data_IF_590197632239
#
_entry.id   IF_590197632239
#
_cell.length_a   1.000
_cell.length_b   1.000
_cell.length_c   1.000
_cell.angle_alpha   90.00
_cell.angle_beta   90.00
_cell.angle_gamma   90.00
#
_symmetry.space_group_name_H-M   'P 1'
#
loop_
_entity.id
_entity.type
_entity.pdbx_description
1 polymer ?
#
# COMPACT_ATOMS: atom_id res chain seq x y z
N UNK A 1 -25.57 -28.38 -41.53
CA UNK A 1 -27.16 -28.90 -40.93
C UNK A 1 -26.75 -29.39 -39.44
N UNK A 2 -27.06 -28.85 -38.76
CA UNK A 2 -27.13 -29.39 -37.31
C UNK A 2 -28.02 -30.19 -36.99
N UNK A 3 -27.73 -31.34 -36.89
CA UNK A 3 -29.39 -32.67 -36.42
C UNK A 3 -29.92 -32.10 -35.33
N UNK A 4 -31.78 -32.28 -35.32
CA UNK A 4 -32.06 -32.53 -34.05
C UNK A 4 -31.77 -32.80 -32.74
N UNK A 5 -30.85 -33.43 -32.89
CA UNK A 5 -30.48 -33.97 -31.61
C UNK A 5 -29.54 -33.41 -30.89
N UNK A 6 -28.66 -32.29 -31.11
CA UNK A 6 -28.23 -31.62 -30.28
C UNK A 6 -29.06 -30.40 -29.66
N UNK A 7 -30.01 -30.06 -29.70
CA UNK A 7 -30.64 -29.08 -28.84
C UNK A 7 -30.87 -29.33 -27.82
N UNK A 8 -30.88 -31.15 -27.89
CA UNK A 8 -32.02 -31.61 -26.39
C UNK A 8 -31.15 -32.20 -25.65
N UNK A 9 -29.62 -31.89 -25.72
CA UNK A 9 -28.34 -32.17 -24.60
C UNK A 9 -28.24 -30.72 -24.40
N UNK A 10 -28.37 -29.79 -24.77
CA UNK A 10 -27.99 -28.22 -24.21
C UNK A 10 -29.26 -28.10 -23.20
N UNK A 11 -30.63 -28.30 -23.13
CA UNK A 11 -31.86 -27.78 -22.30
C UNK A 11 -31.15 -28.18 -20.86
N UNK A 12 -31.19 -29.97 -21.15
CA UNK A 12 -30.62 -30.81 -19.96
C UNK A 12 -29.73 -30.19 -19.04
N UNK A 13 -28.46 -30.34 -19.58
CA UNK A 13 -27.27 -29.51 -19.02
C UNK A 13 -27.48 -28.46 -18.28
N UNK A 14 -28.26 -27.14 -19.01
CA UNK A 14 -28.64 -26.00 -18.42
C UNK A 14 -29.72 -26.13 -17.04
N UNK A 15 -30.18 -27.03 -17.27
CA UNK A 15 -31.27 -27.46 -15.95
C UNK A 15 -30.58 -28.06 -14.57
N UNK A 16 -29.65 -29.08 -15.06
CA UNK A 16 -28.71 -29.56 -14.26
C UNK A 16 -28.02 -28.67 -13.22
N UNK A 17 -27.35 -27.87 -14.12
CA UNK A 17 -26.53 -26.41 -13.40
C UNK A 17 -27.24 -25.41 -12.56
N UNK A 18 -29.07 -25.47 -12.78
CA UNK A 18 -29.65 -24.47 -12.49
C UNK A 18 -29.79 -24.66 -10.87
N UNK A 19 -30.33 -26.78 -11.14
CA UNK A 19 -30.40 -27.18 -9.96
C UNK A 19 -29.19 -27.40 -8.62
N UNK A 20 -27.87 -27.42 -9.78
CA UNK A 20 -26.73 -27.53 -8.68
C UNK A 20 -26.67 -26.04 -7.78
N UNK A 21 -26.65 -25.14 -8.57
CA UNK A 21 -27.21 -23.86 -8.05
C UNK A 21 -27.87 -23.48 -6.94
N UNK A 22 -29.33 -23.73 -7.54
CA UNK A 22 -30.29 -23.68 -5.94
C UNK A 22 -29.63 -24.77 -4.38
N UNK A 23 -28.94 -26.20 -4.99
CA UNK A 23 -28.89 -26.56 -3.85
C UNK A 23 -28.06 -26.20 -2.85
N UNK A 24 -27.24 -25.40 -3.91
CA UNK A 24 -25.23 -24.48 -2.91
C UNK A 24 -25.85 -23.23 -2.36
N UNK A 25 -26.93 -22.62 -2.75
CA UNK A 25 -27.44 -21.78 -2.01
C UNK A 25 -28.65 -22.15 -0.97
N UNK A 26 -29.48 -23.16 -0.73
CA UNK A 26 -29.94 -23.85 0.45
C UNK A 26 -28.70 -24.19 1.18
N UNK A 27 -27.64 -25.22 0.77
CA UNK A 27 -26.58 -25.19 1.84
C UNK A 27 -25.95 -24.21 2.51
N UNK A 28 -25.96 -22.99 1.95
CA UNK A 28 -24.95 -21.83 2.44
C UNK A 28 -25.91 -20.95 3.36
N UNK A 29 -27.71 -20.98 2.96
CA UNK A 29 -28.42 -20.62 4.04
C UNK A 29 -28.51 -21.23 5.16
N UNK A 30 -28.33 -22.40 5.26
CA UNK A 30 -28.86 -23.64 6.02
C UNK A 30 -27.44 -23.71 7.10
N UNK A 31 -26.02 -23.19 6.43
CA UNK A 31 -25.19 -22.72 7.98
C UNK A 31 -25.55 -21.51 8.02
N UNK A 32 -25.59 -20.63 7.39
CA UNK A 32 -25.62 -18.72 8.20
C UNK A 32 -26.83 -18.82 9.57
N UNK A 33 -27.85 -19.98 9.37
CA UNK A 33 -28.86 -20.09 10.15
C UNK A 33 -28.22 -20.66 11.22
N UNK A 34 -27.44 -21.18 11.26
CA UNK A 34 -26.71 -22.17 12.20
C UNK A 34 -25.96 -21.58 13.37
N UNK A 35 -25.38 -20.47 12.99
CA UNK A 35 -24.64 -19.42 14.00
C UNK A 35 -25.63 -18.59 14.53
N UNK A 36 -26.65 -18.10 14.14
CA UNK A 36 -27.69 -17.36 14.84
C UNK A 36 -28.27 -17.56 16.25
N UNK A 37 -28.51 -18.91 16.40
CA UNK A 37 -29.02 -19.83 17.42
C UNK A 37 -28.17 -20.25 18.76
N UNK A 38 -26.68 -19.21 18.78
CA UNK A 38 -25.84 -19.82 20.00
C UNK A 38 -25.71 -18.55 21.14
N UNK A 39 -26.64 -17.76 20.70
CA UNK A 39 -26.85 -16.47 22.16
C UNK A 39 -27.57 -17.19 23.03
N UNK A 40 -26.39 -17.10 24.27
CA UNK A 40 -26.98 -17.63 25.74
C UNK A 40 -28.18 -16.69 26.33
N UNK A 41 -29.23 -17.21 25.98
CA UNK A 41 -30.25 -16.46 26.76
C UNK A 41 -30.18 -15.97 28.26
N UNK A 42 -29.42 -14.83 28.53
CA UNK A 42 -28.90 -14.00 29.82
C UNK A 42 -29.99 -13.48 30.73
N UNK A 43 -30.14 -14.75 31.17
CA UNK A 43 -30.85 -14.46 32.39
C UNK A 43 -30.66 -13.24 33.49
N UNK A 44 -31.48 -12.37 34.09
CA UNK A 44 -31.52 -11.48 34.52
C UNK A 44 -30.99 -11.63 36.03
N UNK A 45 -29.27 -11.64 36.06
CA UNK A 45 -28.42 -11.49 37.38
C UNK A 45 -28.77 -10.20 37.92
N UNK A 46 -29.32 -9.05 39.34
CA UNK A 46 -28.78 -8.30 39.38
C UNK A 46 -27.25 -8.00 39.43
N UNK A 47 -27.63 -6.89 38.80
CA UNK A 47 -26.20 -6.09 38.36
C UNK A 47 -25.56 -5.19 40.00
N UNK A 48 -24.95 -6.00 40.93
CA UNK A 48 -23.90 -5.46 41.71
C UNK A 48 -22.72 -4.56 40.29
N UNK A 49 -22.47 -3.81 41.35
CA UNK A 49 -21.18 -2.76 40.78
C UNK A 49 -20.29 -3.82 40.46
N UNK A 50 -20.13 -3.90 39.31
CA UNK A 50 -19.00 -4.62 38.21
C UNK A 50 -17.57 -3.91 38.45
N UNK A 51 -17.08 -4.43 39.87
CA UNK A 51 -15.72 -3.50 39.40
C UNK A 51 -14.82 -4.12 38.30
N UNK A 52 -14.63 -2.98 37.56
CA UNK A 52 -14.08 -2.69 36.10
C UNK A 52 -12.60 -3.68 36.80
N UNK A 53 -12.67 -4.49 36.11
CA UNK A 53 -11.09 -5.35 36.58
C UNK A 53 -10.22 -4.12 35.22
N UNK A 54 -9.42 -3.53 35.91
CA UNK A 54 -8.29 -2.89 35.32
C UNK A 54 -7.39 -3.77 34.25
N UNK A 55 -7.87 -4.02 33.12
CA UNK A 55 -6.77 -4.75 32.41
C UNK A 55 -5.67 -3.85 32.34
N UNK A 56 -4.93 -5.18 32.60
CA UNK A 56 -3.37 -4.50 32.89
C UNK A 56 -2.81 -3.71 31.85
N UNK A 57 -2.03 -3.02 31.82
CA UNK A 57 -1.61 -2.25 30.73
C UNK A 57 -0.39 -3.39 29.74
N UNK A 58 0.19 -2.75 28.95
CA UNK A 58 0.98 -3.70 28.74
C UNK A 58 2.37 -3.46 29.58
N UNK A 59 3.29 -4.78 29.13
CA UNK A 59 5.00 -4.62 30.66
C UNK A 59 5.78 -3.57 29.39
N UNK A 60 6.29 -2.55 31.00
CA UNK A 60 7.15 -1.92 30.60
C UNK A 60 8.71 -2.43 29.94
N UNK A 61 8.41 -4.13 30.25
CA UNK A 61 9.38 -4.07 29.17
C UNK A 61 9.54 -6.00 28.69
N UNK A 62 10.04 -6.54 27.44
CA UNK A 62 9.70 -7.64 27.13
C UNK A 62 10.72 -8.13 26.57
N UNK A 63 10.61 -9.23 26.84
CA UNK A 63 11.80 -10.44 26.37
C UNK A 63 11.42 -11.39 24.98
N UNK A 64 11.82 -11.67 24.08
CA UNK A 64 11.60 -13.19 23.30
C UNK A 64 12.43 -13.86 23.44
N UNK A 65 11.90 -14.68 22.98
CA UNK A 65 12.51 -16.24 22.40
C UNK A 65 12.36 -16.93 21.93
N UNK A 66 12.82 -18.06 21.12
CA UNK A 66 12.39 -18.30 20.05
C UNK A 66 11.15 -19.48 20.35
N UNK A 67 10.58 -19.19 19.24
CA UNK A 67 9.43 -20.33 18.92
C UNK A 67 9.72 -21.46 18.22
N UNK A 68 9.37 -22.06 19.26
CA UNK A 68 9.92 -23.90 18.71
C UNK A 68 8.61 -24.93 18.28
N UNK A 69 7.66 -24.39 18.39
CA UNK A 69 6.43 -25.05 18.32
C UNK A 69 6.38 -25.92 17.29
N UNK A 70 5.83 -27.07 16.96
CA UNK A 70 6.02 -27.95 15.84
C UNK A 70 4.76 -27.40 14.28
N UNK A 71 3.84 -26.44 14.77
CA UNK A 71 3.28 -26.16 14.31
C UNK A 71 3.08 -24.47 13.54
N UNK A 72 3.75 -24.12 12.62
CA UNK A 72 3.51 -22.30 11.82
C UNK A 72 2.29 -21.54 12.12
N UNK A 73 2.46 -20.61 13.44
CA UNK A 73 1.17 -20.03 13.72
C UNK A 73 0.84 -19.59 12.65
N UNK A 74 1.74 -18.93 11.16
CA UNK A 74 1.31 -17.93 10.27
C UNK A 74 0.74 -19.06 8.92
N UNK A 75 0.85 -20.36 8.68
CA UNK A 75 0.46 -21.09 7.96
C UNK A 75 -0.41 -21.24 7.27
N UNK A 76 -1.61 -20.81 8.40
CA UNK A 76 -3.15 -20.95 7.92
C UNK A 76 -3.90 -19.11 7.73
N UNK A 77 -2.96 -18.72 7.49
CA UNK A 77 -3.63 -17.39 7.27
C UNK A 77 -3.33 -16.64 6.20
N UNK A 78 -4.00 -16.24 5.48
CA UNK A 78 -3.60 -15.79 3.85
C UNK A 78 -2.99 -14.92 3.78
N UNK A 79 -3.69 -13.52 4.99
CA UNK A 79 -2.71 -12.50 4.97
C UNK A 79 -1.22 -12.54 5.15
N UNK A 80 -0.84 -13.36 6.26
CA UNK A 80 0.32 -13.59 7.20
C UNK A 80 1.06 -14.38 5.77
N UNK A 81 0.49 -15.40 5.18
CA UNK A 81 1.47 -15.75 3.89
C UNK A 81 1.58 -14.92 2.65
N UNK A 82 0.68 -13.72 2.51
CA UNK A 82 1.25 -13.04 1.52
C UNK A 82 1.69 -11.86 2.17
N UNK A 83 2.21 -11.51 3.50
CA UNK A 83 2.82 -10.36 3.71
C UNK A 83 4.63 -11.17 4.19
N UNK A 84 4.17 -12.44 4.23
CA UNK A 84 5.51 -13.11 3.92
C UNK A 84 6.32 -13.08 2.59
N UNK A 85 5.69 -13.07 1.76
CA UNK A 85 6.18 -13.78 0.64
C UNK A 85 6.61 -12.07 -0.08
N UNK A 86 5.59 -11.20 0.12
CA UNK A 86 5.87 -9.67 0.05
C UNK A 86 7.30 -9.10 0.51
N UNK A 87 7.55 -9.78 1.80
CA UNK A 87 9.07 -9.18 2.78
C UNK A 87 10.18 -9.86 1.85
N UNK A 88 9.88 -11.26 1.46
CA UNK A 88 10.98 -11.82 0.89
C UNK A 88 11.09 -11.49 -0.49
N UNK A 89 10.21 -11.49 -1.55
CA UNK A 89 10.46 -11.64 -2.80
C UNK A 89 10.30 -9.90 -3.50
N UNK A 90 9.07 -8.84 -2.54
CA UNK A 90 9.83 -7.45 -3.07
C UNK A 90 10.24 -6.99 -1.79
N UNK A 91 9.92 -7.01 -0.69
CA UNK A 91 11.21 -6.58 0.30
C UNK A 91 12.30 -6.77 0.39
N UNK A 92 13.22 -7.51 -0.88
CA UNK A 92 14.27 -8.07 -0.12
C UNK A 92 14.86 -8.73 1.21
N UNK A 93 14.14 -9.01 2.21
CA UNK A 93 14.50 -9.31 3.35
C UNK A 93 14.86 -10.89 3.45
N UNK A 94 15.01 -11.02 4.37
CA UNK A 94 15.74 -11.86 4.95
C UNK A 94 14.89 -12.29 5.94
N UNK A 95 14.26 -13.99 6.58
CA UNK A 95 13.50 -14.43 7.18
C UNK A 95 14.66 -14.40 8.63
N UNK A 96 14.65 -13.47 9.98
CA UNK A 96 15.75 -14.08 10.62
C UNK A 96 15.30 -15.03 11.92
N UNK A 97 13.84 -15.44 11.89
CA UNK A 97 13.54 -16.64 12.31
C UNK A 97 11.75 -16.04 13.31
N UNK A 98 10.63 -17.12 14.11
CA UNK A 98 9.63 -16.43 14.72
C UNK A 98 10.01 -16.69 16.16
N UNK A 99 9.72 -15.93 17.08
CA UNK A 99 9.79 -15.73 18.24
C UNK A 99 8.17 -15.32 19.06
N UNK A 100 8.50 -15.75 20.40
CA UNK A 100 7.28 -15.23 21.28
C UNK A 100 7.80 -14.51 22.36
N UNK A 101 6.57 -13.30 23.01
CA UNK A 101 7.08 -12.13 23.82
C UNK A 101 6.39 -13.65 25.30
N UNK A 102 7.34 -13.06 25.79
CA UNK A 102 7.63 -14.22 26.97
C UNK A 102 6.49 -13.11 28.02
N UNK A 103 6.02 -12.00 28.31
CA UNK A 103 5.74 -11.70 28.95
C UNK A 103 3.84 -11.20 28.51
N UNK A 104 3.82 -11.73 27.22
CA UNK A 104 2.48 -11.41 26.71
C UNK A 104 2.24 -12.75 26.04
N UNK A 105 2.17 -13.94 26.65
CA UNK A 105 1.31 -15.21 26.04
C UNK A 105 0.55 -15.16 25.01
N UNK A 106 0.70 -15.93 24.12
CA UNK A 106 0.34 -16.54 22.23
C UNK A 106 0.14 -15.32 21.63
N UNK A 107 1.08 -13.98 22.22
CA UNK A 107 1.97 -13.62 21.01
C UNK A 107 2.81 -13.67 20.35
N UNK A 108 2.68 -13.85 19.46
CA UNK A 108 3.91 -14.90 17.90
C UNK A 108 4.60 -13.69 17.05
N UNK A 109 5.71 -13.57 16.68
CA UNK A 109 6.47 -12.73 15.98
C UNK A 109 6.61 -13.30 14.95
N UNK A 110 7.47 -13.09 13.60
CA UNK A 110 7.92 -13.84 12.43
C UNK A 110 8.84 -12.23 12.29
N UNK A 111 9.97 -12.59 12.42
CA UNK A 111 11.55 -10.95 12.09
C UNK A 111 11.97 -11.44 10.88
N UNK A 112 11.92 -10.27 10.14
CA UNK A 112 12.50 -10.18 8.84
C UNK A 112 13.69 -8.53 8.90
N UNK A 113 14.93 -8.83 8.22
CA UNK A 113 16.17 -7.99 7.92
C UNK A 113 16.48 -8.06 6.54
N UNK A 114 16.80 -6.70 6.40
CA UNK A 114 17.35 -6.32 4.78
C UNK A 114 19.12 -6.34 4.75
N UNK A 115 19.50 -7.54 4.21
CA UNK A 115 20.89 -7.19 4.63
C UNK A 115 21.50 -6.11 4.06
N UNK A 116 21.26 -5.55 3.16
CA UNK A 116 22.24 -4.04 3.17
C UNK A 116 21.63 -2.29 3.60
N UNK A 117 20.52 -2.68 4.26
CA UNK A 117 20.08 -2.03 4.92
C UNK A 117 19.12 -1.56 6.41
N UNK A 118 19.06 -1.07 7.12
CA UNK A 118 18.57 -1.14 8.53
C UNK A 118 17.08 -1.13 8.54
N UNK A 119 16.49 -2.24 7.92
CA UNK A 119 15.15 -1.90 7.70
C UNK A 119 14.73 -3.52 7.98
N UNK A 120 13.87 -3.49 9.50
CA UNK A 120 13.11 -4.81 9.40
C UNK A 120 11.18 -4.70 9.03
N UNK A 121 11.15 -6.21 8.72
CA UNK A 121 9.97 -6.27 8.72
C UNK A 121 9.81 -7.25 9.94
N UNK A 122 8.58 -6.83 10.63
CA UNK A 122 7.83 -7.56 11.90
C UNK A 122 6.24 -8.29 11.58
N UNK A 123 6.07 -9.57 11.22
CA UNK A 123 4.45 -9.93 11.48
C UNK A 123 4.45 -10.69 12.71
N UNK A 124 3.36 -10.00 12.93
CA UNK A 124 2.64 -10.46 14.46
C UNK A 124 1.84 -11.16 14.07
N UNK A 125 1.52 -12.25 15.34
CA UNK A 125 -0.03 -12.93 15.21
C UNK A 125 -0.43 -12.60 17.13
N UNK A 126 -1.84 -12.28 17.16
CA UNK A 126 -2.65 -12.36 18.67
C UNK A 126 -2.69 -13.53 18.75
N UNK A 127 -2.96 -14.32 20.19
CA UNK A 127 -3.73 -15.35 20.86
C UNK A 127 -5.19 -15.53 19.62
N UNK A 128 -5.58 -14.56 19.59
CA UNK A 128 -6.73 -14.46 18.63
C UNK A 128 -7.27 -15.05 16.87
N UNK A 129 -5.81 -14.99 16.79
CA UNK A 129 -4.89 -15.26 15.34
C UNK A 129 -5.17 -13.80 14.54
N UNK A 130 -5.23 -12.63 15.14
CA UNK A 130 -5.05 -11.54 14.11
C UNK A 130 -3.86 -11.36 14.00
N UNK A 131 -3.34 -11.11 12.57
CA UNK A 131 -2.25 -10.64 12.24
C UNK A 131 -2.43 -9.52 11.58
N UNK A 132 -0.95 -8.84 11.70
CA UNK A 132 -0.76 -7.45 11.25
C UNK A 132 0.99 -7.25 11.21
N UNK A 133 1.17 -6.49 10.56
CA UNK A 133 2.76 -5.84 10.15
C UNK A 133 3.11 -4.56 10.54
N UNK A 134 4.45 -4.67 10.77
CA UNK A 134 5.35 -3.37 10.94
C UNK A 134 6.41 -3.57 9.88
N UNK A 135 6.68 -2.39 9.60
CA UNK A 135 7.96 -2.30 8.55
C UNK A 135 9.17 -1.13 9.58
N UNK A 136 10.10 -0.99 9.82
CA UNK A 136 10.79 -0.16 10.97
C UNK A 136 12.38 0.24 10.07
N UNK A 137 12.79 1.27 10.08
CA UNK A 137 13.76 1.98 9.93
C UNK A 137 14.34 2.72 11.07
N UNK A 138 15.83 2.20 11.19
CA UNK A 138 16.04 3.26 12.66
C UNK A 138 17.35 3.84 11.70
N UNK A 139 17.12 4.91 12.33
CA UNK A 139 18.06 6.05 11.90
C UNK A 139 19.46 6.07 12.78
N UNK A 140 20.60 6.68 12.13
CA UNK A 140 22.07 6.37 13.17
C UNK A 140 21.78 7.51 14.28
N UNK A 141 21.26 8.76 14.54
CA UNK A 141 20.93 9.58 15.17
C UNK A 141 19.57 8.87 16.31
N UNK A 142 18.87 7.77 15.95
CA UNK A 142 18.10 7.16 16.98
C UNK A 142 16.94 7.16 16.56
N UNK A 143 16.49 7.84 15.36
CA UNK A 143 15.20 8.17 15.30
C UNK A 143 14.51 7.03 14.44
N UNK A 144 13.55 6.69 15.07
CA UNK A 144 12.75 5.24 14.68
C UNK A 144 11.48 5.43 14.38
N UNK A 145 11.10 5.11 12.34
CA UNK A 145 10.15 5.25 11.55
C UNK A 145 9.28 4.13 11.77
N UNK A 146 8.30 3.63 11.53
CA UNK A 146 7.12 2.34 11.93
C UNK A 146 6.48 2.88 10.66
N UNK A 147 5.91 1.98 9.58
CA UNK A 147 4.96 2.03 9.23
C UNK A 147 3.96 0.45 9.61
N UNK A 148 3.41 0.56 10.01
CA UNK A 148 2.08 -0.76 10.21
C UNK A 148 1.01 -0.49 10.10
N UNK A 149 0.41 -1.91 9.11
CA UNK A 149 -0.65 -2.32 9.33
C UNK A 149 -1.93 -2.37 9.90
N UNK A 150 -1.98 -1.99 11.36
CA UNK A 150 -2.96 -1.81 12.30
C UNK A 150 -3.89 -0.50 12.17
N UNK A 151 -5.00 -0.73 12.28
CA UNK A 151 -5.67 0.30 12.44
C UNK A 151 -5.34 1.33 13.94
N UNK A 152 -5.53 2.81 13.77
CA UNK A 152 -4.41 3.34 14.91
C UNK A 152 -6.21 3.48 15.46
N UNK A 153 -5.72 2.98 17.10
CA UNK A 153 -6.59 2.99 17.93
C UNK A 153 -6.36 3.95 18.14
N UNK A 154 -7.10 4.56 19.60
CA UNK A 154 -7.80 5.69 20.00
C UNK A 154 -7.27 5.92 21.23
N UNK A 155 -6.04 4.94 21.72
CA UNK A 155 -5.44 4.67 22.48
C UNK A 155 -4.03 4.88 21.55
N UNK A 156 -3.75 5.62 20.53
CA UNK A 156 -2.47 5.41 19.69
C UNK A 156 -2.16 6.77 20.58
N UNK A 157 -1.22 6.93 21.10
CA UNK A 157 -1.06 7.86 22.56
C UNK A 157 0.23 8.23 21.40
N UNK A 158 0.14 10.14 22.05
CA UNK A 158 1.30 10.59 21.39
C UNK A 158 2.68 9.44 21.70
N UNK A 159 3.13 9.52 20.50
CA UNK A 159 4.65 8.59 20.24
C UNK A 159 5.61 9.23 20.56
N UNK A 160 6.79 8.72 20.34
CA UNK A 160 7.85 10.01 21.35
C UNK A 160 8.85 10.74 20.02
N UNK A 161 8.90 12.11 20.09
CA UNK A 161 9.25 12.78 19.00
C UNK A 161 10.86 11.98 18.37
N UNK A 162 10.64 12.07 17.21
CA UNK A 162 11.53 11.11 16.68
C UNK A 162 11.11 9.41 16.29
N UNK A 163 9.69 8.93 16.80
CA UNK A 163 9.52 7.71 16.74
C UNK A 163 8.10 7.64 16.20
N UNK A 164 7.65 8.15 14.65
CA UNK A 164 6.36 8.27 14.54
C UNK A 164 6.30 6.97 13.94
N UNK A 165 4.75 6.52 14.46
CA UNK A 165 4.05 5.61 13.80
C UNK A 165 2.61 5.69 12.44
N UNK A 166 3.26 5.33 11.38
CA UNK A 166 2.14 5.37 10.21
C UNK A 166 1.66 4.40 10.32
N UNK A 167 -0.39 4.71 10.39
CA UNK A 167 -1.05 3.35 10.24
C UNK A 167 -1.63 3.25 8.93
N UNK A 168 -1.55 2.65 8.25
CA UNK A 168 -2.66 2.04 7.08
C UNK A 168 -3.14 0.56 6.90
N UNK A 169 -4.67 1.12 7.55
CA UNK A 169 -5.55 -0.40 7.88
C UNK A 169 -5.67 -0.72 5.91
N UNK A 170 -5.79 -1.89 6.17
CA UNK A 170 -5.94 -2.96 5.19
C UNK A 170 -5.42 -2.35 3.93
N UNK A 171 -4.37 -1.98 3.58
CA UNK A 171 -3.07 -2.19 2.67
C UNK A 171 -2.60 -3.19 2.70
N UNK A 172 -2.59 -3.86 1.80
CA UNK A 172 -0.90 -5.22 1.31
C UNK A 172 0.16 -4.88 2.00
N UNK A 173 0.72 -6.12 2.32
CA UNK A 173 1.98 -5.98 2.40
C UNK A 173 3.15 -5.50 1.04
N UNK A 174 2.68 -5.54 -0.03
CA UNK A 174 3.40 -4.83 -0.94
C UNK A 174 3.91 -3.42 -0.46
N UNK A 175 2.58 -2.68 -0.53
CA UNK A 175 1.98 -1.63 -0.31
C UNK A 175 2.34 -1.22 0.59
N UNK A 176 2.58 -1.45 1.78
CA UNK A 176 3.25 -1.10 2.89
C UNK A 176 4.53 -0.97 3.48
N UNK A 177 5.16 -2.00 2.22
CA UNK A 177 6.70 -1.72 1.98
C UNK A 177 7.60 -0.52 1.25
N UNK A 178 6.22 0.03 0.30
CA UNK A 178 6.40 1.08 -0.98
C UNK A 178 5.81 2.40 0.21
N UNK A 179 4.98 2.45 1.05
CA UNK A 179 4.62 3.64 1.78
C UNK A 179 5.64 3.92 2.69
N UNK A 180 6.43 2.56 3.33
CA UNK A 180 7.44 2.59 4.38
C UNK A 180 8.44 3.34 3.94
N UNK A 181 9.16 3.16 2.39
CA UNK A 181 9.93 3.76 2.07
C UNK A 181 10.03 5.21 1.43
N UNK A 182 8.49 5.24 1.17
CA UNK A 182 8.22 7.22 1.22
C UNK A 182 7.82 7.74 2.71
N UNK A 183 7.53 7.23 3.54
CA UNK A 183 8.37 7.88 4.89
C UNK A 183 9.61 8.07 5.40
N UNK A 184 10.39 7.14 4.51
CA UNK A 184 11.84 6.94 5.07
C UNK A 184 13.08 7.66 4.37
N UNK A 185 12.77 8.70 4.09
CA UNK A 185 13.31 9.49 2.97
C UNK A 185 14.80 9.85 3.37
N UNK A 186 14.89 9.61 4.38
CA UNK A 186 16.52 9.88 5.09
C UNK A 186 17.36 9.13 4.28
N UNK A 187 18.80 9.71 4.35
CA UNK A 187 20.20 9.15 3.41
C UNK A 187 20.80 8.31 4.63
N UNK A 188 20.38 8.63 5.90
CA UNK A 188 21.21 8.69 7.26
C UNK A 188 21.42 7.12 8.12
N UNK A 189 20.93 6.38 7.62
CA UNK A 189 20.70 5.17 7.74
C UNK A 189 21.48 4.02 8.91
N UNK A 190 20.80 3.69 9.49
CA UNK A 190 22.04 3.00 10.57
C UNK A 190 22.70 1.59 10.13
N UNK A 191 23.55 1.07 10.05
CA UNK A 191 24.00 -0.03 9.84
C UNK A 191 23.21 -0.95 9.74
N UNK A 192 22.94 -2.00 8.54
CA UNK A 192 22.12 -2.83 8.53
C UNK A 192 22.03 -4.19 10.05
N UNK A 193 20.77 -4.18 10.76
CA UNK A 193 20.85 -4.89 11.39
C UNK A 193 20.89 -6.65 11.63
N UNK A 194 22.00 -7.28 12.13
CA UNK A 194 22.47 -8.49 12.16
C UNK A 194 21.25 -9.74 12.80
N UNK A 195 20.99 -10.75 12.70
CA UNK A 195 19.91 -11.76 12.95
C UNK A 195 20.34 -11.51 13.96
N UNK A 196 21.87 -11.98 14.55
CA UNK A 196 21.79 -12.34 16.02
C UNK A 196 21.54 -11.00 16.80
N UNK A 197 21.60 -10.00 16.50
CA UNK A 197 21.54 -8.99 17.08
C UNK A 197 20.11 -8.18 17.70
N UNK A 198 18.51 -9.29 16.65
CA UNK A 198 17.20 -8.79 16.93
C UNK A 198 16.66 -8.63 17.93
N UNK A 199 17.08 -9.92 18.54
CA UNK A 199 16.60 -10.28 19.88
C UNK A 199 16.38 -8.82 20.86
N UNK A 200 18.01 -8.33 21.06
CA UNK A 200 18.58 -7.23 22.14
C UNK A 200 18.08 -6.22 21.36
N UNK A 201 17.87 -5.85 20.52
CA UNK A 201 17.76 -4.63 19.77
C UNK A 201 15.69 -4.40 19.54
N UNK A 202 15.21 -5.56 19.52
CA UNK A 202 13.69 -5.31 19.67
C UNK A 202 13.38 -5.28 21.10
N UNK A 203 14.10 -5.46 22.22
CA UNK A 203 13.52 -5.57 23.28
C UNK A 203 13.51 -4.12 24.02
N UNK A 204 15.11 -3.73 23.85
CA UNK A 204 15.76 -2.30 24.35
C UNK A 204 14.54 -1.41 23.16
N UNK A 205 14.31 -1.67 22.18
CA UNK A 205 13.67 -0.52 21.36
C UNK A 205 12.04 -0.59 21.73
N UNK A 206 11.43 -1.63 21.72
CA UNK A 206 10.35 -1.57 22.86
C UNK A 206 10.14 -0.83 24.68
N UNK A 207 11.34 -0.97 25.01
CA UNK A 207 11.56 -0.87 26.48
C UNK A 207 11.35 1.12 26.25
N UNK A 208 12.25 1.47 25.25
CA UNK A 208 12.29 2.93 24.97
C UNK A 208 10.98 3.64 24.36
N UNK A 209 10.05 2.97 24.01
CA UNK A 209 9.16 3.43 23.35
C UNK A 209 8.15 3.39 24.28
N UNK A 210 8.17 2.40 25.18
CA UNK A 210 7.51 2.63 26.80
C UNK A 210 7.76 3.84 27.59
N UNK A 211 8.63 3.57 28.22
CA UNK A 211 9.46 4.66 28.99
C UNK A 211 9.21 6.37 28.61
N UNK A 212 9.30 6.67 27.12
CA UNK A 212 8.82 7.59 26.66
C UNK A 212 7.11 8.34 26.68
N UNK A 213 6.35 7.03 26.32
CA UNK A 213 5.16 6.64 26.48
C UNK A 213 4.75 7.27 27.98
N UNK A 214 5.31 6.65 28.78
CA UNK A 214 5.01 7.41 30.50
C UNK A 214 5.35 8.79 30.82
N UNK A 215 6.72 9.60 30.26
CA UNK A 215 6.83 10.09 30.38
C UNK A 215 6.02 11.16 29.58
N UNK A 216 5.04 11.10 28.73
CA UNK A 216 4.54 11.15 28.21
C UNK A 216 3.05 11.99 28.77
N UNK A 217 2.61 10.54 29.12
CA UNK A 217 1.47 10.56 30.64
C UNK A 217 1.45 11.23 31.74
N UNK A 218 2.93 11.33 32.03
CA UNK A 218 2.66 12.34 33.21
C UNK A 218 3.25 13.76 33.08
N UNK A 219 3.25 14.12 31.59
CA UNK A 219 3.55 15.47 31.18
C UNK A 219 1.85 16.09 31.00
N UNK A 220 0.80 15.34 30.69
CA UNK A 220 -0.57 15.66 30.78
C UNK A 220 -1.08 15.71 31.87
N UNK A 221 -0.76 15.10 32.63
CA UNK A 221 -1.45 15.60 34.31
C UNK A 221 -2.01 16.94 34.49
N UNK A 222 -3.22 17.37 34.66
CA UNK A 222 -3.66 19.05 34.34
C UNK A 222 -3.26 19.90 34.95
N UNK A 223 -2.49 20.86 34.25
CA UNK A 223 -2.22 22.12 34.72
C UNK A 223 -4.19 22.31 34.41
N UNK A 224 -4.66 23.06 35.90
CA UNK A 224 -6.15 23.35 35.82
C UNK A 224 -6.92 23.57 34.75
N UNK A 225 -7.72 23.43 34.42
CA UNK A 225 -9.10 23.40 33.47
C UNK A 225 -8.93 25.39 33.40
N UNK A 226 -8.50 25.91 33.02
CA UNK A 226 -8.92 26.98 32.03
C UNK A 226 -9.61 27.12 30.87
N UNK A 227 -10.38 27.11 30.95
CA UNK A 227 -11.45 27.49 29.70
C UNK A 227 -10.99 28.52 29.10
N UNK A 228 -10.39 28.15 27.99
CA UNK A 228 -10.57 28.92 27.07
C UNK A 228 -11.41 28.45 25.65
N UNK A 229 -12.20 28.92 25.68
CA UNK A 229 -13.34 28.95 24.45
C UNK A 229 -12.47 29.38 24.07
N UNK A 230 -12.66 29.12 22.15
CA UNK A 230 -12.33 29.96 21.19
C UNK A 230 -11.04 29.84 20.56
N UNK A 231 -10.46 28.47 19.86
CA UNK A 231 -10.17 28.32 18.41
C UNK A 231 -9.97 27.24 18.14
N UNK A 232 -10.94 26.63 17.79
CA UNK A 232 -10.88 25.53 16.84
C UNK A 232 -11.23 26.10 15.50
N UNK A 233 -10.24 26.46 14.72
CA UNK A 233 -10.62 27.22 13.32
C UNK A 233 -8.84 26.35 12.64
N UNK A 234 -9.72 25.61 11.56
CA UNK A 234 -8.89 25.12 10.30
C UNK A 234 -7.64 24.45 10.05
N UNK A 235 -7.20 23.39 10.68
CA UNK A 235 -5.77 22.35 10.75
C UNK A 235 -6.35 21.80 9.24
N UNK A 236 -7.93 21.11 8.49
CA UNK A 236 -7.97 20.31 7.47
C UNK A 236 -7.55 21.17 6.01
N UNK A 237 -7.87 22.58 6.34
CA UNK A 237 -7.43 23.24 5.04
C UNK A 237 -5.92 23.37 4.51
N UNK A 238 -4.68 23.26 5.35
CA UNK A 238 -3.77 23.01 4.87
C UNK A 238 -3.30 22.06 3.97
N UNK A 239 -4.26 20.99 4.06
CA UNK A 239 -3.46 19.69 2.63
C UNK A 239 -4.14 20.15 1.53
N UNK A 240 -5.27 20.96 1.04
CA UNK A 240 -5.19 20.96 -0.28
C UNK A 240 -5.15 22.12 -1.25
N UNK A 241 -3.64 22.89 -0.36
CA UNK A 241 -2.98 23.99 -1.18
C UNK A 241 -1.43 23.65 -1.64
N UNK A 242 -1.58 22.14 -2.42
CA UNK A 242 -0.72 22.10 -3.28
C UNK A 242 -1.54 22.45 -4.47
N UNK A 243 -0.73 23.56 -4.63
CA UNK A 243 -1.45 24.53 -6.23
C UNK A 243 -1.02 23.65 -7.35
N UNK A 244 -2.43 23.15 -8.22
CA UNK A 244 -2.50 22.27 -9.22
C UNK A 244 -1.45 23.28 -10.31
N UNK A 245 -0.60 21.98 -10.70
CA UNK A 245 0.64 22.40 -11.30
C UNK A 245 0.07 23.30 -12.35
N UNK A 246 0.18 24.60 -12.28
CA UNK A 246 -0.24 25.18 -13.54
C UNK A 246 -0.11 24.96 -14.54
N UNK A 247 -0.86 24.86 -15.65
CA UNK A 247 -1.33 23.93 -17.20
C UNK A 247 0.05 24.58 -17.51
N UNK A 248 0.84 24.19 -18.11
CA UNK A 248 2.47 24.58 -18.38
C UNK A 248 2.07 25.42 -19.73
N UNK A 249 3.07 26.61 -19.78
CA UNK A 249 2.58 27.78 -20.50
C UNK A 249 2.61 27.11 -22.34
N UNK A 250 1.66 27.20 -22.99
CA UNK A 250 1.10 26.76 -23.76
C UNK A 250 2.40 26.12 -25.26
N UNK A 251 3.41 26.02 -24.54
CA UNK A 251 4.53 25.72 -25.49
C UNK A 251 4.16 24.11 -26.11
N UNK A 252 4.34 24.03 -27.24
CA UNK A 252 4.50 22.98 -28.18
C UNK A 252 2.67 21.82 -28.00
N UNK A 253 2.03 22.85 -28.18
CA UNK A 253 1.00 21.96 -29.21
C UNK A 253 1.66 21.66 -30.58
N UNK A 254 1.24 20.91 -31.17
CA UNK A 254 1.24 20.67 -32.50
C UNK A 254 0.44 21.91 -33.14
N UNK A 255 0.96 22.00 -34.38
CA UNK A 255 -0.51 22.75 -34.90
C UNK A 255 -1.44 21.70 -36.07
N UNK A 256 -2.49 21.24 -36.53
CA UNK A 256 -3.24 20.73 -36.82
C UNK A 256 -2.47 20.03 -37.85
N UNK A 257 -1.75 20.96 -39.01
CA UNK A 257 -0.98 19.80 -39.86
C UNK A 257 0.10 18.94 -39.15
N UNK A 258 0.52 19.37 -38.59
CA UNK A 258 1.55 18.97 -38.05
C UNK A 258 1.13 17.54 -37.06
N UNK A 259 -0.45 17.74 -36.60
CA UNK A 259 -0.56 16.56 -35.80
C UNK A 259 -1.30 15.92 -37.20
N UNK A 260 -2.06 15.82 -38.17
CA UNK A 260 -2.58 15.12 -39.23
C UNK A 260 -1.11 14.39 -39.83
N UNK A 261 0.06 15.44 -39.97
CA UNK A 261 0.81 14.59 -40.46
C UNK A 261 1.55 13.29 -39.65
N UNK A 262 1.73 13.67 -38.74
CA UNK A 262 2.05 12.70 -37.33
C UNK A 262 0.97 11.54 -37.33
N UNK A 263 -0.18 11.69 -37.31
CA UNK A 263 -1.38 10.32 -37.67
C UNK A 263 -1.45 9.76 -38.91
N UNK A 264 -0.57 9.97 -39.97
CA UNK A 264 -1.00 9.72 -41.25
C UNK A 264 0.30 8.84 -41.01
N UNK A 265 1.67 9.33 -40.44
CA UNK A 265 2.85 8.57 -40.49
C UNK A 265 2.64 7.42 -39.42
N UNK A 266 1.71 7.34 -38.44
CA UNK A 266 1.83 6.66 -37.14
C UNK A 266 0.69 5.52 -38.35
N UNK A 267 -0.44 5.79 -38.70
CA UNK A 267 -1.08 4.74 -39.24
C UNK A 267 -0.71 4.22 -40.29
N UNK A 268 0.32 4.54 -41.40
CA UNK A 268 0.99 3.99 -42.25
C UNK A 268 2.06 2.65 -41.55
N UNK A 269 2.36 3.24 -40.32
CA UNK A 269 4.19 2.36 -40.11
C UNK A 269 2.95 1.32 -38.77
N UNK A 270 2.39 1.68 -38.41
CA UNK A 270 1.19 0.69 -37.46
C UNK A 270 -0.50 0.69 -37.47
N UNK A 271 -0.37 -0.54 -37.70
CA UNK A 271 -1.53 -2.11 -38.42
C UNK A 271 -2.73 -1.30 -36.86
N UNK A 272 -3.68 -0.42 -36.90
CA UNK A 272 -4.27 -0.13 -36.33
C UNK A 272 -6.06 -0.07 -37.35
N UNK A 273 -6.44 -0.92 -36.91
CA UNK A 273 -7.94 -1.17 -37.31
C UNK A 273 -8.84 -0.04 -37.52
N UNK A 274 -9.54 0.19 -38.96
CA UNK A 274 -10.07 1.00 -39.29
C UNK A 274 -10.99 1.56 -38.09
N UNK A 275 -12.34 1.13 -37.42
CA UNK A 275 -12.99 0.90 -36.20
C UNK A 275 -12.50 1.25 -35.37
N UNK A 276 -11.05 1.28 -34.64
CA UNK A 276 -10.50 1.47 -33.28
C UNK A 276 -9.66 2.34 -34.02
N UNK A 277 -9.70 3.38 -35.04
CA UNK A 277 -8.68 4.20 -34.74
C UNK A 277 -9.06 6.09 -34.29
N UNK A 278 -10.42 5.92 -34.19
CA UNK A 278 -10.24 6.86 -32.90
C UNK A 278 -10.52 6.35 -31.36
N UNK A 279 -10.62 5.08 -31.25
CA UNK A 279 -10.21 5.13 -29.42
C UNK A 279 -8.37 5.16 -29.56
N UNK A 280 -7.81 4.61 -30.24
CA UNK A 280 -6.58 5.12 -30.93
C UNK A 280 -6.07 6.30 -30.76
N UNK A 281 -7.06 7.17 -31.28
CA UNK A 281 -6.68 8.64 -31.59
C UNK A 281 -6.56 9.34 -29.79
N UNK A 282 -7.32 9.10 -29.68
CA UNK A 282 -7.95 9.30 -27.86
C UNK A 282 -7.18 8.50 -26.78
N UNK A 283 -6.30 7.69 -27.27
CA UNK A 283 -4.86 7.22 -26.18
C UNK A 283 -3.78 7.68 -26.84
N UNK A 284 -3.82 8.28 -27.85
CA UNK A 284 -2.11 8.89 -28.43
C UNK A 284 -1.59 9.70 -27.45
N UNK A 285 -0.61 9.73 -27.13
CA UNK A 285 0.55 10.81 -26.13
C UNK A 285 1.39 11.10 -27.01
N UNK A 286 2.15 12.09 -27.06
CA UNK A 286 3.53 12.10 -27.86
C UNK A 286 4.31 13.13 -26.68
N UNK A 287 5.23 13.13 -26.81
CA UNK A 287 6.54 13.34 -25.77
C UNK A 287 7.66 13.70 -26.15
N UNK A 288 7.68 15.22 -26.62
CA UNK A 288 9.00 15.74 -26.93
C UNK A 288 10.89 15.06 -26.34
N UNK A 289 11.57 14.98 -26.83
CA UNK A 289 12.86 14.79 -25.93
C UNK A 289 13.06 15.70 -25.15
N UNK A 290 12.91 16.42 -25.19
CA UNK A 290 13.49 18.16 -24.65
C UNK A 290 12.43 18.51 -23.47
N UNK A 291 10.86 18.45 -23.57
CA UNK A 291 9.94 18.02 -22.51
C UNK A 291 10.42 18.32 -21.18
N UNK A 292 10.30 19.24 -20.82
CA UNK A 292 10.62 19.36 -18.57
C UNK A 292 9.72 18.36 -17.70
N UNK A 293 10.31 17.86 -16.46
CA UNK A 293 9.48 17.32 -15.72
C UNK A 293 8.27 17.43 -15.63
N UNK A 294 8.10 19.08 -15.28
CA UNK A 294 6.68 19.04 -15.18
C UNK A 294 5.58 19.02 -16.41
N UNK A 295 5.90 18.93 -17.69
CA UNK A 295 5.17 19.00 -18.66
C UNK A 295 4.61 17.26 -18.68
N UNK A 296 5.71 16.24 -18.45
CA UNK A 296 5.90 15.12 -18.57
C UNK A 296 4.85 15.09 -17.39
N UNK A 297 5.07 15.14 -16.41
CA UNK A 297 4.43 14.79 -14.88
C UNK A 297 2.17 15.44 -15.86
N UNK A 298 2.74 16.65 -16.04
CA UNK A 298 1.36 17.15 -16.31
C UNK A 298 0.33 16.28 -17.55
N UNK A 299 1.20 15.77 -18.85
CA UNK A 299 0.76 14.69 -19.86
C UNK A 299 0.28 13.45 -18.78
N UNK A 300 1.50 12.72 -18.61
CA UNK A 300 0.84 11.47 -17.41
C UNK A 300 -0.53 11.46 -16.38
N UNK A 301 -0.62 12.99 -15.86
CA UNK A 301 -2.14 13.19 -14.97
C UNK A 301 -2.90 13.70 -15.77
N UNK A 302 -3.06 13.86 -16.76
CA UNK A 302 -4.04 14.19 -18.09
C UNK A 302 -4.71 12.58 -18.15
N UNK A 303 -3.67 11.76 -18.81
CA UNK A 303 -4.09 10.55 -19.62
C UNK A 303 -3.53 9.28 -18.72
N UNK A 304 -2.94 9.28 -18.00
CA UNK A 304 -2.62 8.19 -17.10
C UNK A 304 -3.80 7.54 -15.79
N UNK A 305 -4.70 7.88 -16.02
CA UNK A 305 -5.82 8.02 -14.48
C UNK A 305 -4.98 7.76 -13.10
N UNK A 306 -4.03 8.59 -13.22
CA UNK A 306 -3.01 8.92 -11.83
C UNK A 306 -2.62 9.98 -11.48
N UNK A 307 -2.14 10.18 -10.24
CA UNK A 307 -1.28 11.43 -10.01
C UNK A 307 0.22 11.60 -9.51
N UNK A 308 0.52 12.26 -10.06
CA UNK A 308 2.10 12.01 -10.48
C UNK A 308 2.61 13.37 -9.76
N UNK A 309 3.27 13.86 -9.06
CA UNK A 309 3.32 14.89 -7.83
C UNK A 309 5.21 14.69 -7.92
N UNK A 310 5.64 15.79 -7.51
CA UNK A 310 6.69 16.07 -7.71
C UNK A 310 7.14 16.05 -6.09
N UNK A 311 8.09 15.33 -5.54
CA UNK A 311 8.97 15.48 -4.51
C UNK A 311 10.42 16.10 -4.20
N UNK A 312 10.91 16.48 -2.82
CA UNK A 312 12.26 16.70 -2.69
C UNK A 312 13.26 15.93 -3.26
N UNK A 313 14.18 16.34 -4.12
CA UNK A 313 15.53 15.51 -4.74
C UNK A 313 15.36 15.41 -6.19
N UNK A 314 14.21 15.41 -6.79
CA UNK A 314 14.17 15.24 -8.27
C UNK A 314 13.88 13.42 -8.52
N UNK A 315 12.93 13.50 -7.34
CA UNK A 315 11.97 12.48 -7.36
C UNK A 315 10.21 12.75 -7.26
N UNK A 316 10.07 11.63 -8.07
CA UNK A 316 8.15 12.05 -8.45
C UNK A 316 7.25 10.86 -7.59
N UNK A 317 6.31 10.86 -6.72
CA UNK A 317 5.47 10.14 -6.65
C UNK A 317 4.09 9.87 -7.46
N UNK A 318 3.82 8.66 -8.01
CA UNK A 318 2.70 8.37 -8.71
C UNK A 318 1.63 7.65 -7.22
N UNK A 319 0.26 8.08 -7.51
CA UNK A 319 -0.81 7.92 -6.78
C UNK A 319 -1.83 7.50 -7.87
N UNK A 320 -2.31 6.22 -7.51
CA UNK A 320 -3.11 5.33 -8.33
C UNK A 320 -4.49 5.81 -7.51
N UNK A 321 -5.94 6.38 -8.05
CA UNK A 321 -7.18 6.12 -7.53
C UNK A 321 -7.57 4.89 -6.47
N UNK A 322 -6.46 3.39 -6.79
CA UNK A 322 -6.56 2.24 -5.61
C UNK A 322 -6.04 2.87 -4.48
N UNK A 323 -4.63 3.99 -4.60
CA UNK A 323 -4.25 4.17 -3.31
C UNK A 323 -2.82 3.80 -3.44
N UNK A 324 -2.44 3.14 -4.53
CA UNK A 324 -0.72 2.76 -4.43
C UNK A 324 -0.30 3.48 -5.14
N UNK A 325 0.79 3.93 -4.39
CA UNK A 325 1.43 4.43 -4.59
C UNK A 325 3.12 4.07 -4.88
N UNK A 326 3.91 4.82 -5.94
CA UNK A 326 5.25 4.71 -6.24
C UNK A 326 6.12 5.47 -6.82
N UNK A 327 7.35 5.36 -6.64
CA UNK A 327 8.47 6.54 -6.11
C UNK A 327 9.41 6.07 -7.54
N UNK A 328 9.55 7.30 -8.60
CA UNK A 328 10.23 7.27 -9.85
C UNK A 328 11.20 8.56 -9.26
N UNK A 329 12.83 7.83 -9.51
CA UNK A 329 13.92 8.79 -9.33
C UNK A 329 13.99 9.50 -10.71
N UNK A 330 13.60 10.71 -10.88
CA UNK A 330 14.21 11.54 -11.85
C UNK A 330 15.22 11.91 -12.43
N UNK A 331 15.84 11.99 -11.60
CA UNK A 331 17.64 12.75 -11.66
C UNK A 331 17.70 12.31 -13.28
N UNK A 332 18.19 13.89 -13.46
CA UNK A 332 18.82 14.38 -14.88
C UNK A 332 17.75 13.36 -16.31
N UNK A 333 16.52 12.76 -15.66
CA UNK A 333 15.99 12.90 -17.41
C UNK A 333 15.15 13.67 -17.37
N UNK A 334 14.75 13.82 -18.79
CA UNK A 334 13.68 14.09 -19.47
C UNK A 334 12.58 14.15 -20.65
N UNK A 335 12.54 14.28 -20.94
CA UNK A 335 10.79 13.90 -22.05
C UNK A 335 11.00 12.67 -21.71
N UNK A 336 11.10 12.01 -23.18
CA UNK A 336 10.47 10.69 -23.92
C UNK A 336 11.20 9.45 -22.60
N UNK A 337 12.47 9.83 -21.75
CA UNK A 337 13.12 9.17 -21.35
C UNK A 337 12.61 8.74 -19.74
N UNK A 338 12.15 10.10 -19.35
CA UNK A 338 11.66 10.25 -17.84
C UNK A 338 10.30 9.62 -18.09
N UNK A 339 9.67 10.23 -19.57
CA UNK A 339 7.96 9.37 -19.45
C UNK A 339 7.75 7.97 -19.58
N UNK A 340 8.84 6.98 -19.90
CA UNK A 340 9.26 5.64 -19.91
C UNK A 340 9.31 5.36 -18.37
N UNK A 341 10.31 5.73 -17.98
CA UNK A 341 10.77 5.71 -16.54
C UNK A 341 9.50 5.48 -15.62
N UNK A 342 8.58 6.34 -15.64
CA UNK A 342 7.35 6.72 -14.81
C UNK A 342 6.33 5.33 -15.20
N UNK A 343 6.40 5.54 -16.68
CA UNK A 343 5.32 4.67 -17.35
C UNK A 343 5.39 2.87 -16.88
N UNK A 344 6.92 2.45 -16.82
CA UNK A 344 7.40 1.49 -16.28
C UNK A 344 6.77 1.14 -14.48
N UNK A 345 6.71 1.98 -13.92
CA UNK A 345 5.76 1.94 -12.41
C UNK A 345 4.53 2.01 -12.16
N UNK A 346 3.81 2.70 -13.53
CA UNK A 346 2.51 2.46 -13.90
C UNK A 346 1.80 1.12 -13.56
N UNK A 347 0.81 1.05 -12.54
CA UNK A 347 -0.16 -0.34 -12.62
C UNK A 347 -0.48 -0.30 -14.27
N UNK A 348 -0.85 -2.07 -14.61
CA UNK A 348 -1.00 -2.76 -15.82
C UNK A 348 -1.95 -2.03 -16.84
N UNK A 349 -2.97 -1.68 -16.52
CA UNK A 349 -3.75 -1.04 -16.84
C UNK A 349 -4.19 0.74 -16.89
N UNK A 350 -2.89 0.98 -16.32
CA UNK A 350 -2.69 2.20 -16.72
C UNK A 350 -1.42 2.71 -17.53
N UNK A 351 -0.56 1.95 -17.54
CA UNK A 351 0.49 1.84 -18.77
C UNK A 351 -0.04 2.40 -19.87
N UNK A 352 1.10 3.14 -21.02
CA UNK A 352 0.99 3.32 -22.43
C UNK A 352 2.14 2.27 -22.72
N UNK A 353 1.71 1.85 -24.63
CA UNK A 353 2.84 1.12 -25.45
C UNK A 353 3.55 2.30 -26.10
N UNK A 354 4.98 2.22 -26.24
CA UNK A 354 5.31 2.99 -26.96
C UNK A 354 5.71 2.64 -28.59
N UNK A 355 5.45 3.58 -29.21
CA UNK A 355 4.79 2.92 -30.65
C UNK A 355 6.40 3.06 -31.14
N UNK A 356 6.94 2.45 -32.15
CA UNK A 356 8.02 2.15 -32.97
C UNK A 356 8.79 3.45 -34.28
N UNK A 357 7.77 4.63 -33.63
CA UNK A 357 8.43 5.84 -34.50
C UNK A 357 8.50 6.56 -33.76
N UNK A 358 9.55 7.86 -33.94
CA UNK A 358 10.15 9.09 -33.25
C UNK A 358 10.10 9.91 -35.04
N UNK A 359 9.51 11.08 -34.41
CA UNK A 359 9.75 11.76 -35.69
C UNK A 359 9.43 13.63 -34.95
N UNK A 360 11.05 14.14 -35.61
CA UNK A 360 11.09 15.53 -35.32
C UNK A 360 11.55 15.29 -33.69
N UNK A 361 12.51 14.60 -33.47
CA UNK A 361 12.14 14.79 -31.56
C UNK A 361 11.31 13.78 -30.70
N UNK A 362 10.15 13.72 -31.34
CA UNK A 362 8.98 13.25 -30.59
C UNK A 362 8.93 11.71 -30.51
N UNK A 363 8.49 11.72 -29.68
CA UNK A 363 8.28 9.86 -29.15
C UNK A 363 6.52 9.98 -29.03
N UNK A 364 6.35 8.83 -29.91
CA UNK A 364 4.67 8.60 -29.26
C UNK A 364 4.22 7.16 -28.43
N UNK A 365 3.24 7.55 -28.03
CA UNK A 365 2.84 6.46 -26.66
C UNK A 365 1.61 6.14 -26.96
N UNK A 366 0.67 4.74 -26.79
CA UNK A 366 -0.97 4.89 -26.79
C UNK A 366 -0.86 3.84 -25.78
N UNK A 367 -2.48 4.52 -25.02
CA UNK A 367 -3.00 3.44 -24.21
C UNK A 367 -3.69 2.51 -24.64
N UNK A 368 -3.75 1.89 -26.26
CA UNK A 368 -3.71 1.22 -26.76
C UNK A 368 -2.83 0.35 -26.81
N UNK A 369 -2.67 -0.99 -26.58
CA UNK A 369 -1.49 -2.02 -26.96
C UNK A 369 -1.91 -2.36 -28.99
N UNK A 370 -1.31 -1.80 -30.02
CA UNK A 370 -1.26 -1.92 -31.05
C UNK A 370 -1.28 -3.66 -32.08
N UNK A 371 -1.49 -4.13 -32.62
CA UNK A 371 -1.29 -5.37 -33.36
C UNK A 371 -0.16 -5.41 -34.11
N UNK A 372 0.95 -6.07 -33.80
CA UNK A 372 2.13 -5.94 -34.82
C UNK A 372 1.94 -6.81 -36.18
#
# INVERSE_FOLDING_TARGET
>A
MAGPGSIMSIATTLALLLMLSISVIFVLRSLASKDEQAQPQEKDIPQGPREQVRRPGPPASITLAPYTAKKDQFAGNPEALDAHKAMIGKGGMERIGDFVITQMPGYVIRAFTHPERNLLGILYSDPAGKVWMNVQTEYSDGRIITTSSTEKTAASQSRPRGMPIYHYPGIEAEQLLRRHKLETRGVEQAPPLRPEDFMDKFAANYARLQERAEEAQITFEPAEQQQTTDSHRNEEDQAQSWGQPEKPVESRQPSLDQMKAWLDLIFNKVKVPPEKREEFRKGLVWIDETASPEEVIYIINEYGEVTVEPVAGERLVIRSGAGVEDIVDAKGLLGAALFEQINRQLPEQARFTKLPLVADGVAFFSRMTPLY
#
